data_IF_016131063606
#
_entry.id   IF_016131063606
#
_cell.length_a   1.000
_cell.length_b   1.000
_cell.length_c   1.000
_cell.angle_alpha   90.00
_cell.angle_beta   90.00
_cell.angle_gamma   90.00
#
_symmetry.space_group_name_H-M   'P 1'
#
loop_
_entity.id
_entity.type
_entity.pdbx_description
1 polymer ?
#
# COMPACT_ATOMS: atom_id res chain seq x y z
N UNK A 1 22.05 3.93 2.79
CA UNK A 1 22.56 3.12 3.59
C UNK A 1 21.64 1.80 3.61
N UNK A 2 21.78 0.69 3.63
CA UNK A 2 21.15 -0.55 3.58
C UNK A 2 21.19 -1.33 5.10
N UNK A 3 20.04 -1.56 5.84
CA UNK A 3 20.03 -2.41 6.60
C UNK A 3 19.33 -3.84 6.46
N UNK A 4 20.36 -4.80 7.62
CA UNK A 4 19.31 -5.99 7.39
C UNK A 4 18.65 -6.34 8.04
N UNK A 5 17.40 -6.55 7.58
CA UNK A 5 15.74 -6.70 8.84
C UNK A 5 15.92 -8.43 9.07
N UNK A 6 16.13 -9.11 10.04
CA UNK A 6 15.72 -10.59 9.95
C UNK A 6 14.45 -10.93 10.79
N UNK A 7 13.71 -11.56 10.29
CA UNK A 7 12.33 -11.70 10.89
C UNK A 7 12.13 -13.08 11.13
N UNK A 8 11.28 -13.62 12.17
CA UNK A 8 10.35 -15.09 12.06
C UNK A 8 9.48 -15.00 11.46
N UNK A 9 9.19 -16.18 10.77
CA UNK A 9 7.85 -16.12 10.14
C UNK A 9 7.63 -17.78 9.87
N UNK A 10 6.11 -18.05 9.36
CA UNK A 10 5.42 -19.17 9.86
C UNK A 10 6.71 -20.12 8.93
N UNK A 11 6.73 -21.43 8.93
CA UNK A 11 7.32 -23.19 8.10
C UNK A 11 6.79 -22.55 6.77
N UNK A 12 7.58 -22.53 5.78
CA UNK A 12 7.25 -22.48 4.65
C UNK A 12 7.35 -21.21 4.11
N UNK A 13 6.70 -20.53 4.73
CA UNK A 13 6.01 -18.86 4.36
C UNK A 13 7.65 -18.23 3.45
N UNK A 14 8.80 -18.43 3.17
CA UNK A 14 10.61 -17.98 2.94
C UNK A 14 9.58 -18.87 1.15
N UNK A 15 9.33 -19.99 0.87
CA UNK A 15 8.94 -21.12 -0.35
C UNK A 15 8.20 -20.38 -1.36
N UNK A 16 6.68 -19.92 -0.46
CA UNK A 16 5.65 -19.59 -1.17
C UNK A 16 6.08 -17.97 -1.52
N UNK A 17 6.92 -17.19 -0.54
CA UNK A 17 6.96 -15.67 -0.59
C UNK A 17 7.99 -15.91 -2.12
N UNK A 18 9.04 -16.81 -1.96
CA UNK A 18 9.88 -16.86 -3.54
C UNK A 18 9.16 -17.14 -4.69
N UNK A 19 7.99 -18.19 -4.61
CA UNK A 19 7.51 -18.22 -5.55
C UNK A 19 6.79 -16.88 -6.44
N UNK A 20 6.07 -16.52 -5.54
CA UNK A 20 5.49 -14.98 -5.55
C UNK A 20 6.36 -14.04 -6.72
N UNK A 21 7.83 -14.17 -5.74
CA UNK A 21 8.37 -13.32 -6.40
C UNK A 21 8.81 -13.47 -7.69
N UNK A 22 8.85 -15.00 -8.18
CA UNK A 22 9.67 -14.96 -9.42
C UNK A 22 8.14 -14.92 -10.06
N UNK A 23 6.99 -15.28 -9.79
CA UNK A 23 6.19 -14.84 -10.93
C UNK A 23 5.59 -13.16 -11.30
N UNK A 24 6.41 -12.77 -10.34
CA UNK A 24 6.49 -10.93 -10.72
C UNK A 24 7.85 -10.58 -11.33
N UNK A 25 8.78 -11.66 -11.49
CA UNK A 25 10.31 -11.33 -12.19
C UNK A 25 10.83 -10.62 -10.74
N UNK A 26 10.54 -10.69 -10.11
CA UNK A 26 11.41 -10.15 -9.08
C UNK A 26 12.27 -11.34 -7.98
N UNK A 27 13.35 -10.35 -7.52
CA UNK A 27 14.16 -11.24 -6.25
C UNK A 27 12.98 -11.28 -5.21
N UNK A 28 13.54 -12.52 -4.56
CA UNK A 28 12.76 -12.14 -2.62
C UNK A 28 12.81 -11.09 -1.89
N UNK A 29 14.10 -10.46 -1.74
CA UNK A 29 14.22 -9.39 -1.28
C UNK A 29 13.80 -7.88 -1.57
N UNK A 30 13.51 -7.56 -2.98
CA UNK A 30 12.86 -6.98 -3.76
C UNK A 30 11.50 -7.15 -3.38
N UNK A 31 10.66 -8.39 -3.87
CA UNK A 31 9.16 -8.41 -3.05
C UNK A 31 8.91 -8.35 -2.14
N UNK A 32 9.73 -8.76 -0.92
CA UNK A 32 9.07 -8.36 0.78
C UNK A 32 9.02 -7.23 0.53
N UNK A 33 10.06 -6.21 0.25
CA UNK A 33 10.50 -4.37 0.47
C UNK A 33 9.39 -3.66 -0.51
N UNK A 34 9.09 -4.32 -1.09
CA UNK A 34 7.88 -3.45 -1.92
C UNK A 34 6.55 -4.10 -1.31
N UNK A 35 6.17 -5.53 -1.02
CA UNK A 35 5.17 -5.66 0.07
C UNK A 35 5.19 -4.73 1.28
N UNK A 36 6.48 -4.83 1.95
CA UNK A 36 6.34 -3.48 3.11
C UNK A 36 5.99 -1.62 2.49
N UNK A 37 6.76 -1.62 1.76
CA UNK A 37 6.19 -0.31 0.94
C UNK A 37 4.39 0.02 1.04
N UNK A 38 4.04 -1.08 0.58
CA UNK A 38 2.64 -1.30 0.12
C UNK A 38 1.72 -1.16 0.98
N UNK A 39 2.05 -2.05 2.19
CA UNK A 39 1.38 -2.07 3.26
C UNK A 39 1.58 -0.21 4.55
N UNK A 40 2.71 0.25 3.94
CA UNK A 40 2.69 1.56 4.31
C UNK A 40 1.91 2.49 3.82
N UNK A 41 1.62 1.99 2.37
CA UNK A 41 0.89 2.88 1.74
C UNK A 41 -0.70 3.11 2.11
N UNK A 42 -0.61 2.04 2.36
CA UNK A 42 -2.43 1.53 2.40
C UNK A 42 -2.70 2.39 3.71
N UNK A 43 -1.81 2.48 5.00
CA UNK A 43 -1.97 2.68 6.12
C UNK A 43 -1.87 4.65 6.06
N UNK A 44 -0.80 5.09 5.18
CA UNK A 44 -1.18 6.56 4.47
C UNK A 44 -2.19 6.81 4.08
N UNK A 45 -2.65 5.99 3.20
CA UNK A 45 -4.55 6.25 2.45
C UNK A 45 -5.54 6.35 3.45
N UNK A 46 -5.22 5.07 4.05
CA UNK A 46 -6.47 5.61 5.92
C UNK A 46 -6.11 6.48 6.18
N UNK A 47 -5.12 6.87 6.69
CA UNK A 47 -5.07 8.31 7.06
C UNK A 47 -5.59 9.72 6.95
N UNK A 48 -4.96 9.34 5.24
CA UNK A 48 -5.14 10.82 4.64
C UNK A 48 -6.96 10.72 4.47
N UNK A 49 -7.81 9.63 4.05
CA UNK A 49 -9.07 9.96 3.62
C UNK A 49 -9.86 10.15 5.21
N UNK A 50 -9.44 9.75 6.59
CA UNK A 50 -9.77 9.93 7.69
C UNK A 50 -9.66 11.94 8.17
N UNK A 51 -9.00 12.24 7.25
CA UNK A 51 -8.65 13.68 7.44
C UNK A 51 -9.30 14.71 6.22
N UNK A 52 -9.59 14.04 5.35
CA UNK A 52 -9.64 14.66 3.69
C UNK A 52 -11.50 14.40 3.34
N UNK A 53 -11.72 13.06 3.63
CA UNK A 53 -13.04 13.34 4.03
C UNK A 53 -14.02 14.08 4.35
N UNK A 54 -13.89 13.71 5.91
CA UNK A 54 -14.48 15.11 6.49
C UNK A 54 -14.62 16.56 6.01
N UNK A 55 -13.31 16.87 5.63
CA UNK A 55 -13.20 18.13 4.84
C UNK A 55 -13.72 18.50 3.90
N UNK A 56 -14.04 17.12 2.50
CA UNK A 56 -14.45 16.90 1.25
C UNK A 56 -16.18 17.58 1.83
N UNK A 57 -16.81 16.78 2.41
CA UNK A 57 -18.06 16.69 2.91
C UNK A 57 -18.66 18.09 3.33
N UNK A 58 -17.49 18.75 4.21
CA UNK A 58 -18.05 19.86 4.55
C UNK A 58 -18.01 21.52 3.42
N UNK A 59 -17.35 20.81 2.36
CA UNK A 59 -17.43 21.05 1.08
C UNK A 59 -18.59 21.18 0.05
N UNK A 60 -19.18 19.90 0.67
CA UNK A 60 -20.72 19.34 -0.20
C UNK A 60 -20.02 18.49 -1.22
N UNK A 61 -19.02 17.97 -1.29
CA UNK A 61 -18.43 16.87 -1.93
C UNK A 61 -18.87 15.74 -1.05
N UNK A 62 -19.40 14.59 -1.85
CA UNK A 62 -19.67 13.43 -1.38
C UNK A 62 -19.07 12.31 -2.43
N UNK A 63 -19.13 12.59 -3.96
CA UNK A 63 -18.73 11.38 -4.74
C UNK A 63 -18.08 11.70 -5.81
N UNK A 64 -17.68 10.82 -6.63
CA UNK A 64 -16.79 11.27 -7.65
C UNK A 64 -17.23 11.77 -8.77
N UNK A 65 -18.36 11.95 -8.63
CA UNK A 65 -19.18 12.70 -9.88
C UNK A 65 -19.09 14.52 -9.33
N UNK A 66 -19.07 14.81 -7.95
CA UNK A 66 -19.08 15.69 -7.26
C UNK A 66 -17.59 16.33 -7.84
N UNK A 67 -16.82 15.45 -7.89
CA UNK A 67 -15.36 16.36 -8.10
C UNK A 67 -15.34 16.43 -9.22
N UNK A 68 -15.48 15.42 -10.78
CA UNK A 68 -15.80 15.74 -12.02
C UNK A 68 -16.68 17.09 -12.30
N UNK A 69 -17.24 16.96 -11.72
CA UNK A 69 -18.58 18.33 -11.62
C UNK A 69 -17.57 20.00 -11.63
N UNK A 70 -16.31 19.57 -11.09
CA UNK A 70 -15.41 20.77 -10.41
C UNK A 70 -14.59 20.58 -11.37
N UNK A 71 -13.96 19.42 -11.71
CA UNK A 71 -12.63 19.96 -11.91
C UNK A 71 -12.25 19.58 -13.70
N UNK A 72 -13.41 18.75 -14.44
CA UNK A 72 -13.85 19.12 -16.13
C UNK A 72 -14.81 20.04 -16.16
#
# INVERSE_FOLDING_TARGET
>A
MEEVLTIRVPKGTRRRLARLARAEKLTLSQYVRRAIAAEQLLGTFEAARASLVPRARARGIFTDEDVFTIVS
#
